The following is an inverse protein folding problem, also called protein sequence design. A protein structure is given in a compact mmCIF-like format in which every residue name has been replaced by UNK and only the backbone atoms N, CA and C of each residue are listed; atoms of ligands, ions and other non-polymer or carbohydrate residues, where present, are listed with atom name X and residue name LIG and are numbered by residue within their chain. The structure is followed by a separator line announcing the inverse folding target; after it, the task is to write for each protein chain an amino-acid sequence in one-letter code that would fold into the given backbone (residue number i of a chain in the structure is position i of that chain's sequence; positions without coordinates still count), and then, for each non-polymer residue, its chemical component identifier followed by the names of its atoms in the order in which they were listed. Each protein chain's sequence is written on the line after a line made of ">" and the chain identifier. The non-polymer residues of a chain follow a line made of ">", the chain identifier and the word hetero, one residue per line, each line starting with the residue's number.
data_IF_585750577646
#
_entry.id   IF_585750577646
#
_cell.length_a   1.000
_cell.length_b   1.000
_cell.length_c   1.000
_cell.angle_alpha   90.00
_cell.angle_beta   90.00
_cell.angle_gamma   90.00
#
_symmetry.space_group_name_H-M   'P 1'
#
loop_
_entity.id
_entity.type
_entity.pdbx_description
1 polymer ?
#
# COMPACT_ATOMS: atom_id res chain seq x y z
N UNK A 1 21.10 -17.08 -27.38
CA UNK A 1 20.25 -17.61 -26.76
C UNK A 1 18.59 -16.67 -27.78
N UNK A 2 17.90 -16.91 -28.32
CA UNK A 2 16.42 -16.13 -29.00
C UNK A 2 15.68 -16.48 -27.51
N UNK A 3 15.39 -15.10 -26.94
CA UNK A 3 14.44 -14.41 -26.47
C UNK A 3 13.07 -14.98 -26.89
N UNK A 4 12.42 -15.48 -25.54
CA UNK A 4 11.24 -16.21 -26.14
C UNK A 4 10.22 -15.09 -27.14
N UNK A 5 9.58 -15.57 -27.59
CA UNK A 5 8.40 -14.91 -28.38
C UNK A 5 7.39 -13.70 -27.22
N UNK A 6 7.04 -12.70 -27.17
CA UNK A 6 6.46 -11.47 -26.29
C UNK A 6 5.08 -12.85 -25.54
N UNK A 7 4.17 -13.16 -26.31
CA UNK A 7 3.20 -13.85 -26.27
C UNK A 7 3.47 -15.07 -25.26
N UNK A 8 4.62 -15.78 -25.25
CA UNK A 8 5.21 -16.28 -24.39
C UNK A 8 5.61 -16.30 -23.42
N UNK A 9 6.54 -15.13 -23.04
CA UNK A 9 6.43 -14.16 -21.85
C UNK A 9 5.51 -13.44 -21.12
N UNK A 10 4.54 -13.35 -21.86
CA UNK A 10 3.41 -12.48 -21.04
C UNK A 10 2.47 -13.71 -20.49
N UNK A 11 2.14 -15.07 -21.35
CA UNK A 11 2.07 -16.50 -20.83
C UNK A 11 2.20 -16.83 -19.27
N UNK A 12 3.84 -16.69 -19.50
CA UNK A 12 4.39 -17.16 -18.17
C UNK A 12 4.15 -16.23 -16.85
N UNK A 13 3.98 -14.77 -17.14
CA UNK A 13 3.95 -13.82 -16.56
C UNK A 13 2.74 -13.88 -15.63
N UNK A 14 1.71 -13.97 -16.68
CA UNK A 14 -0.15 -13.98 -16.38
C UNK A 14 -0.02 -15.27 -15.30
N UNK A 15 0.53 -16.36 -15.98
CA UNK A 15 0.39 -17.70 -14.56
C UNK A 15 0.83 -17.65 -13.51
N UNK A 16 1.76 -16.65 -13.20
CA UNK A 16 2.82 -16.94 -12.30
C UNK A 16 2.04 -15.46 -11.31
N UNK A 17 1.05 -14.86 -11.68
CA UNK A 17 0.18 -13.60 -11.14
C UNK A 17 -0.26 -13.87 -9.48
N UNK A 18 0.27 -13.00 -9.01
CA UNK A 18 -0.71 -13.25 -7.51
C UNK A 18 -2.01 -13.06 -7.46
N UNK A 19 -3.09 -13.90 -7.40
CA UNK A 19 -4.69 -13.66 -7.14
C UNK A 19 -5.06 -13.20 -5.97
N UNK A 20 -4.30 -13.14 -4.77
CA UNK A 20 -5.38 -12.62 -3.51
C UNK A 20 -5.57 -11.23 -3.58
N UNK A 21 -6.51 -10.79 -3.05
CA UNK A 21 -7.10 -9.75 -3.22
C UNK A 21 -6.49 -8.75 -2.58
N UNK A 22 -6.03 -7.81 -3.69
CA UNK A 22 -5.22 -6.23 -3.34
C UNK A 22 -5.55 -4.83 -3.41
N UNK A 23 -5.03 -4.18 -2.97
CA UNK A 23 -5.00 -2.96 -3.44
C UNK A 23 -3.94 -1.96 -2.77
N UNK A 24 -4.05 -0.70 -4.07
CA UNK A 24 -2.41 -0.37 -4.48
C UNK A 24 -2.91 1.53 -4.30
N UNK A 25 -2.29 2.04 -3.51
CA UNK A 25 -2.31 3.74 -3.72
C UNK A 25 -0.96 3.95 -3.99
N UNK A 26 -1.54 4.50 -5.26
CA UNK A 26 -0.12 5.15 -5.77
C UNK A 26 0.12 7.13 -5.63
N UNK A 27 1.27 7.04 -5.53
CA UNK A 27 2.13 8.71 -5.19
C UNK A 27 0.88 8.87 -3.79
N UNK A 28 1.25 8.33 -2.56
CA UNK A 28 0.42 9.01 -1.27
C UNK A 28 1.24 10.31 -0.80
N UNK A 29 0.44 11.29 -0.41
CA UNK A 29 1.61 12.33 -0.05
C UNK A 29 1.68 12.49 1.53
N UNK A 30 2.45 11.25 1.61
CA UNK A 30 2.98 10.95 2.84
C UNK A 30 4.56 10.36 2.86
N UNK A 31 5.37 10.62 4.21
CA UNK A 31 6.62 9.21 3.53
C UNK A 31 6.73 8.14 3.82
N UNK A 32 6.85 7.58 3.01
CA UNK A 32 7.53 5.64 3.42
C UNK A 32 7.35 5.75 5.37
N UNK A 33 8.50 5.99 5.67
CA UNK A 33 8.27 5.87 6.96
C UNK A 33 7.27 6.25 7.91
N UNK A 34 6.47 7.25 8.05
CA UNK A 34 5.17 7.41 8.26
C UNK A 34 4.46 6.29 8.39
N UNK A 35 3.91 6.12 6.40
CA UNK A 35 3.38 4.54 6.47
C UNK A 35 3.54 3.68 7.20
N UNK A 36 4.46 3.26 7.21
CA UNK A 36 5.39 1.88 7.85
C UNK A 36 5.27 1.78 9.19
N UNK A 37 5.36 2.78 10.42
CA UNK A 37 4.65 2.75 11.52
C UNK A 37 2.91 2.34 12.07
N UNK A 38 2.50 2.83 10.74
CA UNK A 38 0.70 2.27 10.98
C UNK A 38 0.80 0.59 9.85
N UNK A 39 1.48 0.42 9.06
CA UNK A 39 1.24 -0.52 8.26
C UNK A 39 1.93 -1.80 9.37
N UNK A 40 2.97 -1.52 9.74
CA UNK A 40 3.68 -2.40 10.82
C UNK A 40 2.53 -2.62 11.79
N UNK A 41 1.86 -2.32 12.82
CA UNK A 41 1.00 -2.45 13.56
C UNK A 41 -0.58 -3.23 12.75
N UNK A 42 -0.98 -2.85 11.69
CA UNK A 42 -1.43 -4.03 11.39
C UNK A 42 -1.56 -5.20 10.84
N UNK A 43 -0.27 -5.39 10.29
CA UNK A 43 0.00 -6.75 9.75
C UNK A 43 0.18 -7.92 10.21
N UNK A 44 -0.71 -8.98 9.75
CA UNK A 44 -0.86 -10.12 10.16
C UNK A 44 -2.11 -10.40 11.26
N UNK A 45 -2.74 -9.21 10.78
CA UNK A 45 -3.99 -8.60 11.90
C UNK A 45 -5.08 -8.94 10.98
N UNK A 46 -6.43 -9.54 11.68
CA UNK A 46 -7.98 -9.97 11.13
C UNK A 46 -8.18 -8.20 10.23
N UNK A 47 -8.85 -8.70 9.44
CA UNK A 47 -9.51 -7.47 8.70
C UNK A 47 -10.12 -6.15 9.87
N UNK A 48 -10.75 -6.86 10.73
CA UNK A 48 -11.83 -6.02 11.98
C UNK A 48 -10.82 -5.55 12.66
N UNK A 49 -10.21 -6.35 13.46
CA UNK A 49 -9.39 -6.00 14.12
C UNK A 49 -8.31 -4.46 13.51
N UNK A 50 -7.81 -5.09 12.11
CA UNK A 50 -6.98 -3.81 11.50
C UNK A 50 -7.88 -2.44 11.49
N UNK A 51 -9.07 -2.58 10.95
CA UNK A 51 -10.18 -1.06 11.05
C UNK A 51 -10.22 -0.72 12.20
N UNK A 52 -10.42 -1.29 13.19
CA UNK A 52 -10.47 -0.61 14.81
C UNK A 52 -9.44 -0.12 14.70
N UNK A 53 -8.01 -0.43 14.95
CA UNK A 53 -6.80 0.13 15.13
C UNK A 53 -6.63 1.48 14.26
N UNK A 54 -6.92 1.51 13.00
CA UNK A 54 -7.22 2.34 12.03
C UNK A 54 -7.80 3.05 12.37
N UNK A 55 -8.71 3.60 12.79
CA UNK A 55 -10.02 4.23 13.05
C UNK A 55 -9.80 5.44 14.39
N UNK A 56 -9.17 4.30 15.61
CA UNK A 56 -8.91 4.98 16.50
C UNK A 56 -7.46 5.78 16.64
N UNK A 57 -6.54 5.05 15.50
CA UNK A 57 -5.10 5.83 15.35
C UNK A 57 -4.84 7.39 14.71
N UNK A 58 -4.90 8.36 15.57
CA UNK A 58 -4.98 9.51 15.86
C UNK A 58 -3.90 10.31 13.96
N UNK A 59 -2.96 9.12 13.90
CA UNK A 59 -1.55 9.64 12.73
C UNK A 59 -3.18 9.62 11.26
N UNK A 60 -2.55 10.66 10.59
CA UNK A 60 -2.71 11.07 9.04
C UNK A 60 -2.56 9.86 7.94
N UNK A 61 -1.36 9.11 8.28
CA UNK A 61 -1.27 7.71 7.53
C UNK A 61 -2.44 6.67 7.75
N UNK A 62 -3.29 6.59 9.13
CA UNK A 62 -4.15 5.48 9.40
C UNK A 62 -5.37 6.04 8.66
N UNK A 63 -5.69 7.64 7.95
CA UNK A 63 -7.05 7.54 7.66
C UNK A 63 -7.14 7.09 6.15
N UNK A 64 -5.73 7.65 5.37
CA UNK A 64 -5.36 6.92 4.11
C UNK A 64 -5.24 5.51 4.54
N UNK A 65 -4.53 4.92 5.03
CA UNK A 65 -4.43 3.35 4.69
C UNK A 65 -5.94 2.94 5.07
N UNK A 66 -6.44 2.94 5.85
CA UNK A 66 -8.12 2.65 6.63
C UNK A 66 -8.60 3.22 5.18
N UNK A 67 -9.06 3.47 4.23
CA UNK A 67 -9.17 3.83 2.90
C UNK A 67 -9.16 2.49 1.61
N UNK A 68 -7.64 2.64 2.13
CA UNK A 68 -7.34 1.37 0.98
C UNK A 68 -7.46 0.08 1.32
N UNK A 69 -7.60 -0.07 2.76
CA UNK A 69 -7.90 -1.80 2.92
C UNK A 69 -9.20 -1.95 2.74
N UNK A 70 -10.53 -0.36 3.18
CA UNK A 70 -11.70 -0.89 2.61
C UNK A 70 -12.35 -1.09 1.55
N UNK A 71 -10.80 -0.42 0.29
CA UNK A 71 -10.73 -0.96 -0.94
C UNK A 71 -10.88 -2.59 -1.01
N UNK A 72 -9.14 -2.62 -0.43
CA UNK A 72 -9.22 -4.87 -0.31
C UNK A 72 -10.16 -5.23 -0.13
N UNK A 73 -10.74 -5.09 0.66
CA UNK A 73 -11.89 -6.06 1.51
C UNK A 73 -12.87 -6.13 0.63
N UNK A 74 -14.09 -4.89 -0.40
CA UNK A 74 -14.38 -4.96 -1.43
C UNK A 74 -13.66 -5.29 -2.84
N UNK A 75 -12.91 -5.73 -3.03
CA UNK A 75 -11.65 -6.47 -4.31
C UNK A 75 -11.92 -7.69 -3.66
N UNK A 76 -11.84 -8.08 -2.43
CA UNK A 76 -12.05 -9.75 -1.95
C UNK A 76 -13.31 -10.28 -1.70
N UNK A 77 -14.43 -9.32 -1.46
CA UNK A 77 -15.65 -9.98 -1.79
C UNK A 77 -16.15 -9.70 -2.99
N UNK A 78 -16.43 -8.66 -3.92
CA UNK A 78 -16.96 -8.42 -5.37
C UNK A 78 -15.65 -9.62 -6.25
N UNK A 79 -14.76 -9.84 -6.27
CA UNK A 79 -13.81 -10.11 -7.03
C UNK A 79 -13.63 -11.72 -6.57
N UNK A 80 -13.07 -12.16 -5.53
CA UNK A 80 -12.78 -13.16 -5.04
C UNK A 80 -14.00 -14.25 -4.00
N UNK A 81 -15.02 -13.30 -3.95
CA UNK A 81 -16.26 -14.19 -3.09
C UNK A 81 -15.99 -14.64 -1.58
N UNK A 82 -14.79 -13.42 -1.24
CA UNK A 82 -14.15 -14.04 0.12
C UNK A 82 -14.96 -13.65 1.05
N UNK A 83 -15.35 -14.39 2.29
CA UNK A 83 -15.63 -13.91 3.38
C UNK A 83 -15.18 -12.65 4.79
N UNK A 84 -15.91 -11.76 4.90
CA UNK A 84 -15.31 -11.11 5.94
C UNK A 84 -14.60 -11.50 7.00
N UNK A 85 -14.86 -12.71 7.72
CA UNK A 85 -14.77 -13.13 8.51
C UNK A 85 -13.75 -13.45 8.93
N UNK A 86 -13.19 -14.19 7.91
CA UNK A 86 -11.82 -15.11 7.80
C UNK A 86 -10.92 -14.57 7.01
N UNK A 87 -10.58 -12.81 6.56
CA UNK A 87 -9.72 -12.28 5.92
C UNK A 87 -9.11 -11.50 6.82
N UNK A 88 -7.42 -11.76 6.97
CA UNK A 88 -6.85 -11.03 7.53
C UNK A 88 -5.82 -10.37 6.83
N UNK A 89 -4.65 -9.12 6.97
CA UNK A 89 -3.65 -8.53 6.11
C UNK A 89 -2.53 -9.17 6.19
N UNK A 90 -2.33 -10.25 5.38
CA UNK A 90 -1.44 -11.00 4.52
C UNK A 90 0.30 -9.97 4.65
N UNK A 91 -0.39 -8.98 3.66
CA UNK A 91 1.12 -8.51 3.16
C UNK A 91 0.88 -6.79 3.61
N UNK A 92 1.55 -5.91 4.02
CA UNK A 92 1.29 -4.45 4.01
C UNK A 92 2.69 -3.70 3.65
N UNK A 93 2.83 -3.29 2.75
CA UNK A 93 4.53 -2.60 2.58
C UNK A 93 3.85 -0.77 1.85
N UNK A 94 5.16 -0.22 2.09
CA UNK A 94 4.72 0.85 1.57
C UNK A 94 6.36 1.14 0.54
N UNK A 95 6.38 1.95 -0.47
CA UNK A 95 7.64 1.90 -1.72
C UNK A 95 7.41 3.91 -1.43
N UNK A 96 8.66 3.68 -1.66
CA UNK A 96 9.18 5.05 -1.97
C UNK A 96 8.97 5.59 -3.68
N UNK A 97 7.97 7.13 -3.62
CA UNK A 97 7.71 6.95 -5.30
C UNK A 97 8.45 8.47 -5.35
N UNK A 98 8.60 9.61 -6.35
CA UNK A 98 8.91 10.54 -6.14
C UNK A 98 8.88 11.74 -5.52
N UNK A 99 9.76 12.16 -5.19
CA UNK A 99 9.66 13.16 -4.28
C UNK A 99 9.93 14.50 -5.38
N UNK A 100 9.23 15.63 -4.56
CA UNK A 100 8.95 17.30 -4.43
C UNK A 100 9.62 17.89 -4.10
N UNK A 101 10.44 18.58 -4.66
CA UNK A 101 11.51 19.38 -4.00
C UNK A 101 11.19 20.72 -4.72
N UNK A 102 11.50 21.26 -3.03
CA UNK A 102 11.12 22.91 -3.05
C UNK A 102 12.18 23.70 -2.16
N UNK A 103 12.36 24.93 -2.17
CA UNK A 103 13.27 25.68 -1.59
C UNK A 103 13.08 26.79 -0.73
N UNK A 104 13.29 26.96 0.50
CA UNK A 104 13.24 27.91 1.39
C UNK A 104 14.14 29.10 1.41
N UNK A 105 14.10 30.11 1.18
CA UNK A 105 15.44 31.28 1.26
C UNK A 105 15.35 31.49 2.76
N UNK A 106 16.71 31.77 2.92
CA UNK A 106 17.13 31.50 4.23
C UNK A 106 18.44 32.93 3.97
N UNK A 107 19.05 33.52 5.40
CA UNK A 107 19.56 34.39 5.46
C UNK A 107 21.05 34.51 4.65
N UNK A 108 21.50 35.57 4.47
CA UNK A 108 23.18 35.78 3.38
C UNK A 108 22.82 34.66 1.93
N UNK A 109 21.82 34.88 1.65
CA UNK A 109 21.49 34.06 -0.05
C UNK A 109 21.21 32.85 -0.33
N UNK A 110 21.13 32.21 1.03
CA UNK A 110 21.29 30.03 1.22
C UNK A 110 20.02 30.33 0.96
N UNK A 111 19.99 29.52 0.05
CA UNK A 111 18.55 28.34 -0.01
C UNK A 111 18.71 26.74 0.72
N UNK A 112 17.22 26.91 0.95
CA UNK A 112 17.53 25.27 2.15
C UNK A 112 16.07 24.32 1.13
N UNK A 113 16.41 23.29 0.68
CA UNK A 113 15.73 22.03 0.05
C UNK A 113 14.86 21.12 0.89
N UNK A 114 13.22 22.04 0.32
CA UNK A 114 12.29 21.12 0.92
C UNK A 114 12.10 19.91 0.30
N UNK A 115 11.97 19.03 1.28
CA UNK A 115 11.73 17.46 0.56
C UNK A 115 9.81 17.60 0.63
N UNK A 116 8.89 17.36 -0.09
CA UNK A 116 7.44 16.61 -0.14
C UNK A 116 7.61 15.40 -0.72
N UNK A 117 7.75 14.35 -0.16
CA UNK A 117 7.80 12.86 0.25
C UNK A 117 6.75 12.40 -0.27
N UNK A 118 6.73 11.58 -1.49
CA UNK A 118 5.21 10.88 -1.80
C UNK A 118 6.11 9.28 -1.58
N UNK A 119 4.76 8.36 -1.14
CA UNK A 119 5.30 7.35 -1.67
C UNK A 119 3.78 6.12 -1.80
N UNK A 120 4.23 5.09 -2.20
CA UNK A 120 3.38 3.92 -2.91
C UNK A 120 2.81 3.26 -1.93
N UNK A 121 1.82 2.68 -1.54
CA UNK A 121 1.09 1.84 -0.42
C UNK A 121 0.21 1.05 -1.09
N UNK A 122 0.89 -0.41 -0.82
CA UNK A 122 0.18 -1.65 -1.01
C UNK A 122 -0.49 -2.53 0.18
N UNK A 123 -1.49 -2.88 -0.27
CA UNK A 123 -2.09 -4.09 0.88
C UNK A 123 -2.87 -5.28 0.12
N UNK A 124 -2.47 -6.26 0.76
CA UNK A 124 -2.58 -8.25 0.27
C UNK A 124 -3.43 -8.88 1.34
N UNK A 125 -4.64 -9.13 1.15
CA UNK A 125 -5.61 -9.84 1.79
C UNK A 125 -5.49 -11.18 1.78
N UNK A 126 -5.18 -12.02 2.43
CA UNK A 126 -5.82 -13.47 2.79
C UNK A 126 -6.53 -13.99 3.29
N UNK A 127 -7.18 -15.48 3.16
CA UNK A 127 -8.10 -16.21 3.95
C UNK A 127 -7.30 -16.86 4.98
N UNK A 128 -7.89 -16.76 6.15
CA UNK A 128 -7.47 -18.08 7.19
C UNK A 128 -8.08 -19.42 6.93
N UNK A 129 -7.19 -20.50 6.71
CA UNK A 129 -7.93 -22.21 7.04
C UNK A 129 -8.56 -21.80 8.60
#
# INVERSE_FOLDING_TARGET
>A
MAKGHRSQIKRARNANKDTRPSAKLSYARMSVQKACYVLDVIRGKDVQTALGILTYNPRYASSVIKKLLESAIANAENNNGMSLENLYVAECYANKAPTMKRIRPRAQGRAYRIEKRTSHISIVLDERE
#
